data_IF_285715884972
#
_entry.id   IF_285715884972
#
_cell.length_a   1.000
_cell.length_b   1.000
_cell.length_c   1.000
_cell.angle_alpha   90.00
_cell.angle_beta   90.00
_cell.angle_gamma   90.00
#
_symmetry.space_group_name_H-M   'P 1'
#
loop_
_entity.id
_entity.type
_entity.pdbx_description
1 polymer ?
#
# COMPACT_ATOMS: atom_id res chain seq x y z
N UNK A 1 -7.95 -22.51 9.29
CA UNK A 1 -7.28 -23.08 8.01
C UNK A 1 -6.84 -21.64 6.59
N UNK A 2 -6.59 -20.83 7.29
CA UNK A 2 -6.32 -19.85 6.56
C UNK A 2 -5.06 -20.28 5.58
N UNK A 3 -4.30 -21.44 5.83
CA UNK A 3 -2.81 -21.32 5.64
C UNK A 3 -3.03 -22.65 4.58
N UNK A 4 -3.40 -23.01 3.78
CA UNK A 4 -2.90 -23.76 2.16
C UNK A 4 -2.34 -22.99 1.37
N UNK A 5 -0.95 -23.01 1.64
CA UNK A 5 -0.18 -23.05 0.37
C UNK A 5 -0.49 -23.23 -0.94
N UNK A 6 -0.76 -22.63 -1.91
CA UNK A 6 -1.14 -23.21 -3.15
C UNK A 6 -2.62 -22.60 -3.83
N UNK A 7 -2.92 -21.93 -4.69
CA UNK A 7 -4.06 -21.83 -5.35
C UNK A 7 -4.76 -20.06 -5.15
N UNK A 8 -3.90 -19.07 -4.18
CA UNK A 8 -4.71 -18.13 -4.34
C UNK A 8 -4.73 -16.97 -5.14
N UNK A 9 -3.53 -17.74 -6.53
CA UNK A 9 -3.82 -16.60 -7.61
C UNK A 9 -4.99 -17.62 -8.65
N UNK A 10 -5.35 -18.55 -8.67
CA UNK A 10 -6.27 -19.42 -9.83
C UNK A 10 -7.43 -18.24 -8.64
N UNK A 11 -7.65 -18.61 -7.35
CA UNK A 11 -9.05 -18.18 -6.14
C UNK A 11 -9.80 -16.47 -6.97
N UNK A 12 -8.18 -16.04 -7.19
CA UNK A 12 -8.77 -14.24 -7.20
C UNK A 12 -8.72 -13.73 -8.80
N UNK A 13 -7.75 -14.69 -9.47
CA UNK A 13 -7.46 -14.08 -10.67
C UNK A 13 -8.86 -13.70 -11.86
N UNK A 14 -9.87 -14.26 -12.08
CA UNK A 14 -11.38 -13.45 -12.19
C UNK A 14 -11.59 -12.03 -11.69
N UNK A 15 -11.01 -11.94 -10.38
CA UNK A 15 -11.11 -10.42 -9.83
C UNK A 15 -9.84 -9.96 -10.12
N UNK A 16 -8.88 -10.22 -10.70
CA UNK A 16 -7.49 -9.33 -11.32
C UNK A 16 -7.72 -8.90 -12.54
N UNK A 17 -8.60 -9.78 -13.20
CA UNK A 17 -8.60 -8.89 -14.91
C UNK A 17 -9.79 -7.60 -14.74
N UNK A 18 -10.32 -7.33 -13.09
CA UNK A 18 -11.44 -6.43 -12.98
C UNK A 18 -10.75 -5.23 -12.00
N UNK A 19 -9.61 -5.55 -11.71
CA UNK A 19 -8.75 -4.56 -10.81
C UNK A 19 -7.84 -3.58 -11.36
N UNK A 20 -8.03 -2.41 -10.85
CA UNK A 20 -6.91 -0.99 -11.69
C UNK A 20 -5.96 -1.40 -11.00
N UNK A 21 -6.60 -0.61 -9.35
CA UNK A 21 -5.60 -0.78 -8.57
C UNK A 21 -5.08 -2.22 -7.66
N UNK A 22 -3.82 -2.39 -7.45
CA UNK A 22 -4.26 -3.85 -6.72
C UNK A 22 -2.76 -3.43 -5.17
N UNK A 23 -2.88 -3.29 -3.78
CA UNK A 23 -2.20 -3.13 -2.83
C UNK A 23 -2.39 -3.79 -2.14
N UNK A 24 -1.51 -5.40 -2.20
CA UNK A 24 -1.63 -6.50 -0.85
C UNK A 24 -0.80 -5.78 0.05
N UNK A 25 -0.74 -6.51 1.01
CA UNK A 25 0.83 -6.61 2.10
C UNK A 25 1.40 -7.25 0.74
N UNK A 26 2.86 -7.68 2.04
CA UNK A 26 3.93 -8.42 0.95
C UNK A 26 3.76 -9.84 1.27
N UNK A 27 3.28 -10.34 2.37
CA UNK A 27 2.81 -11.59 2.76
C UNK A 27 1.65 -11.95 1.98
N UNK A 28 0.88 -11.39 1.63
CA UNK A 28 -0.11 -11.76 0.31
C UNK A 28 0.36 -11.40 -0.97
N UNK A 29 0.79 -11.11 -1.64
CA UNK A 29 1.77 -10.50 -2.22
C UNK A 29 2.67 -11.90 -2.94
N UNK A 30 3.56 -12.68 -1.82
CA UNK A 30 4.28 -14.20 -2.04
C UNK A 30 3.33 -14.97 -2.51
N UNK A 31 2.02 -14.96 -0.98
CA UNK A 31 1.01 -15.96 -1.46
C UNK A 31 0.21 -16.05 -2.87
N UNK A 32 -0.51 -14.82 -3.33
CA UNK A 32 -0.39 -15.30 -4.24
C UNK A 32 0.30 -14.94 -5.78
N UNK A 33 1.76 -14.85 -5.64
CA UNK A 33 2.33 -14.62 -6.98
C UNK A 33 3.30 -16.01 -6.60
N UNK A 34 3.76 -16.65 -5.67
CA UNK A 34 5.21 -17.32 -5.22
C UNK A 34 6.29 -16.35 -5.38
N UNK A 35 6.09 -15.05 -5.67
CA UNK A 35 7.60 -14.69 -5.54
C UNK A 35 7.90 -13.68 -4.30
N UNK A 36 9.35 -13.73 -4.40
CA UNK A 36 9.66 -12.67 -2.96
C UNK A 36 9.88 -11.52 -3.40
N UNK A 37 10.34 -11.23 -4.74
CA UNK A 37 11.37 -9.84 -5.46
C UNK A 37 9.56 -9.08 -5.55
N UNK A 38 9.38 -8.03 -5.16
CA UNK A 38 8.27 -6.74 -5.71
C UNK A 38 8.30 -6.77 -6.67
N UNK A 39 9.25 -6.73 -7.48
CA UNK A 39 9.63 -5.91 -9.21
C UNK A 39 8.88 -7.62 -10.19
N UNK A 40 9.02 -8.78 -9.48
CA UNK A 40 8.82 -9.60 -10.20
C UNK A 40 7.47 -10.24 -9.67
N UNK A 41 6.70 -9.95 -8.52
CA UNK A 41 5.29 -9.39 -8.46
C UNK A 41 4.39 -9.11 -9.55
N UNK A 42 5.31 -7.23 -9.46
CA UNK A 42 4.71 -6.75 -10.80
C UNK A 42 4.63 -7.06 -12.09
N UNK A 43 5.73 -7.66 -12.68
CA UNK A 43 5.98 -8.21 -13.93
C UNK A 43 4.81 -9.22 -13.81
N UNK A 44 4.75 -10.48 -12.78
CA UNK A 44 3.58 -11.31 -13.08
C UNK A 44 2.23 -11.05 -13.04
N UNK A 45 1.91 -10.03 -12.42
CA UNK A 45 0.33 -9.50 -12.46
C UNK A 45 0.37 -8.58 -13.07
N UNK A 46 0.96 -8.09 -14.30
CA UNK A 46 0.42 -6.88 -15.17
C UNK A 46 -0.03 -7.66 -16.78
N UNK A 47 -0.40 -9.03 -16.29
CA UNK A 47 -0.56 -9.95 -17.27
C UNK A 47 -2.36 -9.46 -17.25
N UNK A 48 -2.51 -8.80 -16.07
CA UNK A 48 -4.08 -9.06 -15.45
C UNK A 48 -4.78 -7.49 -15.95
N UNK A 49 -4.12 -6.40 -16.70
CA UNK A 49 -4.65 -5.04 -16.76
C UNK A 49 -4.48 -4.26 -16.00
N UNK A 50 -3.67 -4.58 -14.66
CA UNK A 50 -3.82 -3.61 -13.40
C UNK A 50 -3.02 -3.05 -14.01
N UNK A 51 -3.69 -1.47 -13.59
CA UNK A 51 -2.84 -0.24 -14.13
C UNK A 51 -2.01 0.64 -12.80
N UNK A 52 -1.89 0.14 -11.46
CA UNK A 52 -1.48 0.41 -10.53
C UNK A 52 -1.00 -0.85 -9.55
N UNK A 53 0.45 -1.44 -9.64
CA UNK A 53 0.78 -2.34 -8.34
C UNK A 53 1.14 -1.94 -7.22
N UNK A 54 1.23 -2.19 -6.17
CA UNK A 54 2.07 -1.76 -4.56
C UNK A 54 1.79 -2.97 -4.22
N UNK A 55 2.88 -3.16 -3.08
CA UNK A 55 3.09 -4.04 -1.81
C UNK A 55 3.43 -3.03 -0.44
N UNK A 56 2.60 -3.15 0.17
CA UNK A 56 2.65 -3.26 1.87
C UNK A 56 3.97 -3.41 2.56
N UNK A 57 4.75 -3.30 2.92
CA UNK A 57 5.97 -3.78 3.77
C UNK A 57 6.15 -3.11 5.04
N UNK A 58 5.41 -2.97 5.96
CA UNK A 58 5.49 -2.86 7.01
C UNK A 58 6.08 -1.62 7.72
N UNK A 59 7.41 -2.05 8.22
CA UNK A 59 8.72 -1.23 8.60
C UNK A 59 9.64 -1.19 7.77
N UNK A 60 9.46 -1.47 6.34
CA UNK A 60 10.19 -1.65 5.86
C UNK A 60 9.60 -0.56 3.92
N UNK A 61 8.43 0.11 4.35
CA UNK A 61 7.69 1.51 3.58
C UNK A 61 6.92 0.74 2.79
N UNK A 62 7.39 1.18 1.24
CA UNK A 62 6.37 0.37 0.59
C UNK A 62 6.47 0.29 -1.25
N UNK A 63 6.63 -0.35 -1.63
CA UNK A 63 6.60 -0.40 -3.14
C UNK A 63 5.29 -0.02 -4.24
N UNK A 64 5.35 0.98 -4.97
CA UNK A 64 4.26 0.66 -5.88
C UNK A 64 4.92 1.30 -7.18
N UNK A 65 4.31 0.60 -8.49
CA UNK A 65 4.75 0.93 -10.12
C UNK A 65 3.64 1.24 -10.75
N UNK A 66 3.19 2.02 -11.63
CA UNK A 66 2.25 1.75 -12.69
C UNK A 66 3.22 1.47 -14.25
N UNK A 67 3.87 0.18 -13.74
CA UNK A 67 4.85 -0.49 -15.27
C UNK A 67 5.51 0.36 -16.08
N UNK A 68 5.40 1.79 -15.66
CA UNK A 68 6.93 2.61 -16.25
C UNK A 68 7.87 3.35 -15.57
N UNK A 69 6.79 3.94 -14.48
CA UNK A 69 7.95 4.28 -13.29
C UNK A 69 7.59 3.33 -12.01
N UNK A 70 8.27 3.25 -11.00
CA UNK A 70 8.54 2.45 -10.06
C UNK A 70 9.19 3.38 -8.65
N UNK A 71 8.60 2.76 -7.59
CA UNK A 71 9.29 3.71 -6.24
C UNK A 71 9.47 2.92 -5.03
N UNK A 72 10.19 3.02 -4.30
CA UNK A 72 10.45 2.23 -2.76
C UNK A 72 9.97 3.69 -2.28
N UNK A 73 8.89 3.64 -0.96
CA UNK A 73 8.62 5.02 -0.37
C UNK A 73 8.88 4.28 1.11
N UNK A 74 10.08 4.96 1.71
CA UNK A 74 10.35 4.42 3.23
C UNK A 74 9.12 4.84 3.82
N UNK A 75 9.40 4.38 5.22
CA UNK A 75 8.26 4.71 6.31
C UNK A 75 8.12 6.09 6.56
N UNK A 76 7.24 6.60 7.19
CA UNK A 76 7.23 7.92 8.09
C UNK A 76 7.98 7.46 9.41
N UNK A 77 8.90 8.05 10.08
CA UNK A 77 9.58 8.07 11.37
C UNK A 77 7.88 8.36 12.58
N UNK A 78 7.34 7.27 13.42
CA UNK A 78 6.82 7.47 14.78
C UNK A 78 7.33 7.43 16.03
N UNK A 79 6.82 8.56 16.42
CA UNK A 79 7.32 8.61 17.84
C UNK A 79 6.89 7.21 18.57
N UNK A 80 5.67 6.75 18.43
CA UNK A 80 5.19 5.63 18.68
C UNK A 80 4.79 4.74 18.02
N UNK A 81 4.80 3.07 18.37
CA UNK A 81 3.59 2.31 17.08
C UNK A 81 2.85 1.78 18.39
N UNK A 82 1.60 2.21 19.01
CA UNK A 82 0.64 1.66 19.20
C UNK A 82 -0.58 0.10 18.98
N UNK A 83 -0.82 0.45 17.59
CA UNK A 83 -1.01 -0.35 17.33
C UNK A 83 -0.77 -0.44 15.48
N UNK A 84 -1.08 -2.20 15.03
CA UNK A 84 -0.55 -1.60 13.31
C UNK A 84 -2.00 -2.30 12.85
N UNK A 85 -3.43 -2.88 13.24
CA UNK A 85 -4.29 -3.21 12.85
C UNK A 85 -4.92 -1.65 11.94
N UNK A 86 -5.61 -2.15 10.93
CA UNK A 86 -5.97 -0.89 10.16
C UNK A 86 -4.71 -0.32 9.83
N UNK A 87 -3.89 -0.35 9.85
CA UNK A 87 -2.42 0.69 9.02
C UNK A 87 -2.37 0.36 7.86
N UNK A 88 -3.01 -0.97 7.20
CA UNK A 88 -2.61 -1.63 5.75
C UNK A 88 -4.34 -0.45 5.23
N UNK A 89 -5.38 -0.95 5.57
CA UNK A 89 -6.27 -0.47 4.99
C UNK A 89 -6.94 1.40 4.94
N UNK A 90 -5.84 1.76 6.11
CA UNK A 90 -5.49 3.27 5.92
C UNK A 90 -4.36 3.56 4.36
N UNK A 91 -3.61 2.66 4.60
CA UNK A 91 -2.53 2.95 3.51
C UNK A 91 -3.26 2.70 1.92
N UNK A 92 -4.63 2.28 1.72
CA UNK A 92 -5.36 1.92 0.81
C UNK A 92 -6.04 2.90 0.62
N UNK A 93 -7.05 3.51 1.58
CA UNK A 93 -7.79 4.94 1.70
C UNK A 93 -6.63 6.01 1.48
N UNK A 94 -5.42 6.42 1.77
CA UNK A 94 -4.71 7.22 1.90
C UNK A 94 -4.89 7.55 -0.14
N UNK A 95 -4.25 6.03 0.16
CA UNK A 95 -3.32 6.01 -1.46
C UNK A 95 -5.11 6.34 -2.42
N UNK A 96 -6.00 5.94 -2.12
CA UNK A 96 -6.98 6.06 -2.91
C UNK A 96 -7.18 7.50 -3.41
N UNK A 97 -8.03 8.01 -1.97
CA UNK A 97 -7.67 9.76 -1.66
C UNK A 97 -6.82 10.48 -2.59
N UNK A 98 -5.42 10.24 -2.34
CA UNK A 98 -4.53 10.82 -3.18
C UNK A 98 -4.67 11.17 -4.70
N UNK A 99 -4.99 9.53 -5.08
CA UNK A 99 -5.94 9.59 -6.58
C UNK A 99 -6.58 10.07 -7.10
N UNK A 100 -7.55 10.37 -6.29
CA UNK A 100 -8.93 11.32 -6.45
C UNK A 100 -8.34 12.77 -6.61
N UNK A 101 -7.58 13.31 -5.56
CA UNK A 101 -6.98 14.76 -5.60
C UNK A 101 -6.37 14.81 -6.60
N UNK A 102 -5.94 14.04 -7.97
CA UNK A 102 -4.71 13.96 -8.94
C UNK A 102 -3.92 14.18 -8.74
N UNK A 103 -2.93 13.32 -7.42
CA UNK A 103 -1.48 13.55 -7.03
C UNK A 103 -1.14 12.23 -7.89
N UNK A 104 0.22 12.25 -8.39
CA UNK A 104 0.97 11.55 -9.67
C UNK A 104 1.42 9.91 -8.17
N UNK A 105 1.79 8.89 -8.61
CA UNK A 105 2.14 7.47 -8.46
C UNK A 105 3.18 7.79 -6.82
N UNK A 106 4.02 8.60 -7.07
CA UNK A 106 4.80 8.87 -6.13
C UNK A 106 4.27 9.31 -4.77
N UNK A 107 3.35 10.37 -5.47
CA UNK A 107 2.64 11.35 -4.29
C UNK A 107 1.59 10.66 -3.21
N UNK A 108 1.36 10.16 -4.25
CA UNK A 108 -0.23 9.37 -3.80
C UNK A 108 0.80 8.00 -2.42
N UNK A 109 1.57 7.68 -3.03
CA UNK A 109 2.27 6.15 -2.22
C UNK A 109 3.00 6.59 -0.89
N UNK A 110 3.45 8.52 -0.80
CA UNK A 110 4.17 8.95 0.45
C UNK A 110 2.89 9.38 0.98
N UNK A 111 1.45 9.81 0.77
CA UNK A 111 0.24 10.50 0.95
C UNK A 111 -0.29 9.21 2.06
N UNK A 112 -0.05 8.16 1.20
CA UNK A 112 -0.77 6.72 1.71
C UNK A 112 0.12 6.53 3.08
N UNK A 113 1.48 6.35 3.13
CA UNK A 113 2.80 5.90 3.62
C UNK A 113 2.28 7.18 4.83
N UNK A 114 1.75 8.44 4.70
CA UNK A 114 2.02 9.12 5.69
C UNK A 114 0.85 8.73 6.81
N UNK A 115 -0.71 8.70 6.07
CA UNK A 115 -2.01 7.93 6.68
C UNK A 115 -1.63 6.87 7.65
N UNK A 116 -0.73 6.00 6.96
CA UNK A 116 -0.72 4.75 7.70
C UNK A 116 -0.07 5.06 9.02
N UNK A 117 1.25 6.09 8.95
CA UNK A 117 1.89 6.11 10.28
C UNK A 117 1.20 7.08 11.11
N UNK A 118 0.11 7.85 11.08
CA UNK A 118 -1.19 8.16 11.71
C UNK A 118 -1.19 7.26 12.79
N UNK A 119 -2.16 6.35 12.05
CA UNK A 119 -2.77 4.80 12.53
C UNK A 119 -2.67 3.85 12.81
N UNK A 120 -0.90 4.15 12.89
CA UNK A 120 -0.49 3.11 13.83
C UNK A 120 -0.07 3.54 15.25
N UNK A 121 -0.22 5.01 15.37
CA UNK A 121 0.07 5.92 16.60
C UNK A 121 -1.33 5.78 17.53
N UNK A 122 -1.89 5.24 17.30
CA UNK A 122 -3.51 5.33 17.95
C UNK A 122 -4.29 3.82 18.21
N UNK A 123 -4.68 3.69 18.80
CA UNK A 123 -5.47 2.75 19.53
C UNK A 123 -7.14 2.29 18.45
N UNK A 124 -7.12 1.42 17.81
CA UNK A 124 -8.26 0.83 16.76
C UNK A 124 -7.78 1.30 15.45
N UNK A 125 -8.54 0.05 14.17
CA UNK A 125 -8.30 0.77 13.08
C UNK A 125 -8.76 2.17 12.48
N UNK A 126 -9.60 2.46 12.84
CA UNK A 126 -9.81 4.16 12.05
C UNK A 126 -9.93 5.33 12.99
N UNK A 127 -9.50 5.11 14.29
CA UNK A 127 -9.46 6.76 15.21
C UNK A 127 -8.52 6.85 15.20
N UNK A 128 -7.51 7.15 14.37
CA UNK A 128 -6.55 7.81 14.10
C UNK A 128 -6.05 8.32 12.71
N UNK A 129 -6.70 7.90 11.18
CA UNK A 129 -7.14 8.68 10.49
C UNK A 129 -7.00 9.89 10.59
N UNK A 130 -6.21 11.12 10.02
CA UNK A 130 -6.62 12.62 10.24
C UNK A 130 -6.97 12.57 8.74
N UNK A 131 -7.37 14.21 8.87
CA UNK A 131 -8.14 14.86 7.35
C UNK A 131 -6.98 15.15 6.42
N UNK A 132 -7.09 15.25 5.49
CA UNK A 132 -6.22 15.37 4.32
C UNK A 132 -5.00 16.58 4.12
N UNK A 133 -5.54 17.48 5.22
CA UNK A 133 -4.78 18.59 4.94
C UNK A 133 -3.70 18.90 6.14
N UNK A 134 -4.25 17.74 7.47
CA UNK A 134 -3.09 17.97 8.62
C UNK A 134 -1.93 16.96 7.79
N UNK A 135 -3.02 15.49 7.15
CA UNK A 135 -1.50 14.88 6.16
C UNK A 135 -0.59 15.30 5.40
N UNK A 136 -1.21 16.60 4.95
CA UNK A 136 -0.44 17.20 3.76
C UNK A 136 0.76 18.51 4.60
N UNK A 137 0.21 18.68 5.71
CA UNK A 137 1.05 19.59 6.24
C UNK A 137 2.52 18.90 6.75
N UNK A 138 1.71 17.35 7.44
CA UNK A 138 2.88 16.75 8.01
C UNK A 138 4.37 16.22 7.19
N UNK A 139 3.48 15.67 6.26
CA UNK A 139 4.33 15.34 4.83
C UNK A 139 5.64 16.53 4.72
N UNK A 140 4.58 18.14 4.84
CA UNK A 140 5.84 19.19 4.26
C UNK A 140 6.40 19.50 5.31
N UNK A 141 6.58 18.84 6.65
CA UNK A 141 7.21 19.40 7.84
C UNK A 141 8.43 17.99 7.79
N UNK A 142 8.21 17.40 7.16
CA UNK A 142 9.14 16.12 6.68
C UNK A 142 10.13 15.97 5.82
N UNK A 143 9.79 17.10 5.03
CA UNK A 143 10.82 17.82 3.77
C UNK A 143 11.79 18.22 4.18
N UNK A 144 12.06 18.84 5.48
CA UNK A 144 12.77 20.01 5.78
C UNK A 144 14.03 19.59 6.92
#
# INVERSE_FOLDING_TARGET
TWNRQGDWLERIEKALYHTDIFLPSYQEAVQITGERDVQAMGKMLRRYGISIFGVKMGEQGSYVTDFQKEYFIPPFATEKVVNTVGAGDSYVAGFLTAQIKGMGLYESAVFASAVAAFTVQTMGAVGGVPSADVVEEFIRKQKR
#
